data_IF_582479110144
#
_entry.id   IF_582479110144
#
_cell.length_a   1.000
_cell.length_b   1.000
_cell.length_c   1.000
_cell.angle_alpha   90.00
_cell.angle_beta   90.00
_cell.angle_gamma   90.00
#
_symmetry.space_group_name_H-M   'P 1'
#
loop_
_entity.id
_entity.type
_entity.pdbx_description
1 polymer ?
#
# COMPACT_ATOMS: atom_id res chain seq x y z
N UNK A 1 7.79 -10.49 19.16
CA UNK A 1 8.92 -10.29 18.84
C UNK A 1 8.36 -9.09 17.56
N UNK A 2 8.04 -7.44 18.46
CA UNK A 2 7.99 -6.98 16.95
C UNK A 2 8.77 -5.51 16.94
N UNK A 3 10.22 -5.94 17.12
CA UNK A 3 10.57 -5.14 16.84
C UNK A 3 11.89 -5.31 15.52
N UNK A 4 10.99 -5.10 14.83
CA UNK A 4 11.76 -4.42 13.21
C UNK A 4 12.97 -3.48 13.55
N UNK A 5 13.88 -3.75 12.92
CA UNK A 5 15.31 -2.58 13.22
C UNK A 5 14.74 -1.91 11.80
N UNK A 6 14.56 -0.91 11.67
CA UNK A 6 13.73 0.19 10.77
C UNK A 6 15.06 0.19 10.19
N UNK A 7 15.79 0.29 10.12
CA UNK A 7 17.55 0.83 9.68
C UNK A 7 18.04 -0.34 8.83
N UNK A 8 17.82 -2.03 9.13
CA UNK A 8 18.25 -2.83 8.08
C UNK A 8 17.10 -3.06 6.83
N UNK A 9 15.62 -2.65 6.73
CA UNK A 9 14.89 -3.01 6.08
C UNK A 9 14.59 -1.62 5.24
N UNK A 10 14.98 -0.74 5.55
CA UNK A 10 15.21 0.94 4.81
C UNK A 10 16.41 1.45 4.27
N UNK A 11 16.16 1.72 2.57
CA UNK A 11 17.35 1.68 1.79
C UNK A 11 16.90 3.09 1.17
N UNK A 12 18.20 4.46 1.85
CA UNK A 12 18.33 5.17 1.34
C UNK A 12 18.44 5.68 -0.03
N UNK A 13 17.54 6.16 -0.71
CA UNK A 13 17.71 6.27 -2.27
C UNK A 13 18.20 7.61 -2.90
N UNK A 14 17.91 8.55 -1.85
CA UNK A 14 18.25 9.96 -2.05
C UNK A 14 18.35 10.80 -0.68
N UNK A 15 18.16 11.97 -0.65
CA UNK A 15 18.29 12.82 0.63
C UNK A 15 16.94 13.15 1.13
N UNK A 16 15.82 12.63 0.02
CA UNK A 16 14.27 12.43 0.36
C UNK A 16 13.55 11.66 -0.04
N UNK A 17 14.39 10.79 -0.53
CA UNK A 17 13.40 9.02 -0.64
C UNK A 17 14.03 8.12 -0.45
N UNK A 18 13.43 7.44 0.99
CA UNK A 18 13.72 6.24 1.02
C UNK A 18 12.73 4.86 0.62
N UNK A 19 13.27 3.85 0.80
CA UNK A 19 12.76 2.72 0.05
C UNK A 19 12.53 1.29 1.21
N UNK A 20 11.16 0.90 1.88
CA UNK A 20 11.28 -0.32 2.73
C UNK A 20 11.18 -1.31 1.66
N UNK A 21 12.05 -2.58 1.62
CA UNK A 21 12.12 -3.88 1.12
C UNK A 21 11.70 -4.48 1.48
N UNK A 22 11.07 -5.62 0.85
CA UNK A 22 10.71 -7.02 1.24
C UNK A 22 12.24 -7.99 1.44
N UNK A 23 12.81 -8.45 2.12
CA UNK A 23 14.08 -9.35 1.69
C UNK A 23 13.36 -10.54 1.37
N UNK A 24 12.18 -11.33 1.79
CA UNK A 24 11.91 -12.89 1.19
C UNK A 24 10.20 -12.49 1.06
N UNK A 25 9.86 -13.08 0.52
CA UNK A 25 8.35 -12.99 0.08
C UNK A 25 7.54 -13.85 1.56
N UNK A 26 6.77 -12.87 2.12
CA UNK A 26 5.86 -13.12 3.32
C UNK A 26 5.03 -14.19 2.82
N UNK A 27 4.74 -15.28 3.45
CA UNK A 27 3.41 -16.67 3.13
C UNK A 27 2.13 -15.90 3.57
N UNK A 28 2.52 -15.09 4.66
CA UNK A 28 0.60 -14.73 5.46
C UNK A 28 1.05 -13.39 5.36
N UNK A 29 0.96 -13.07 4.03
CA UNK A 29 0.71 -11.20 4.61
C UNK A 29 -0.48 -10.41 5.01
N UNK A 30 -1.80 -11.65 5.31
CA UNK A 30 -3.01 -11.19 6.00
C UNK A 30 -2.01 -11.16 7.44
N UNK A 31 -1.52 -12.07 7.95
CA UNK A 31 -0.83 -12.24 9.59
C UNK A 31 -0.20 -10.71 9.53
N UNK A 32 0.81 -10.08 8.67
CA UNK A 32 1.06 -8.92 9.17
C UNK A 32 0.79 -7.88 9.21
N UNK A 33 -0.65 -7.50 8.50
CA UNK A 33 -1.71 -6.66 8.22
C UNK A 33 -2.56 -6.94 8.99
N UNK A 34 -2.79 -8.09 9.82
CA UNK A 34 -3.58 -7.49 11.28
C UNK A 34 -2.98 -7.92 12.15
N UNK A 35 -1.72 -7.95 12.35
CA UNK A 35 -1.36 -8.07 13.57
C UNK A 35 -0.79 -6.46 14.69
N UNK A 36 -1.28 -6.13 15.16
CA UNK A 36 -1.16 -4.93 16.12
C UNK A 36 -0.03 -4.14 16.41
N UNK A 37 0.96 -5.21 16.16
CA UNK A 37 2.50 -4.97 16.33
C UNK A 37 2.51 -4.01 15.04
N UNK A 38 2.05 -4.34 13.67
CA UNK A 38 1.82 -3.48 12.49
C UNK A 38 2.07 -2.23 12.60
N UNK A 39 0.75 -1.88 13.13
CA UNK A 39 0.17 -0.14 13.80
C UNK A 39 1.64 0.77 14.55
N UNK A 40 2.09 -0.47 15.78
CA UNK A 40 3.31 0.00 16.37
C UNK A 40 4.77 0.55 15.35
N UNK A 41 4.81 -0.47 14.38
CA UNK A 41 5.67 -0.18 13.81
C UNK A 41 5.64 0.96 12.76
N UNK A 42 4.50 1.36 12.32
CA UNK A 42 4.09 2.03 11.32
C UNK A 42 4.32 3.56 11.99
N UNK A 43 3.80 3.73 13.50
CA UNK A 43 3.74 4.98 14.32
C UNK A 43 5.06 5.38 14.44
N UNK A 44 6.29 4.15 14.69
CA UNK A 44 7.60 4.10 15.42
C UNK A 44 8.07 4.84 14.13
N UNK A 45 7.78 4.11 13.02
CA UNK A 45 8.92 4.67 11.76
C UNK A 45 8.53 6.06 11.09
N UNK A 46 7.17 6.54 11.51
CA UNK A 46 6.65 7.78 11.20
C UNK A 46 7.29 8.53 12.23
N UNK A 47 7.51 8.63 13.54
CA UNK A 47 7.75 9.16 14.59
C UNK A 47 9.43 9.88 14.45
N UNK A 48 9.97 8.19 14.14
CA UNK A 48 11.69 8.63 13.51
C UNK A 48 12.27 9.10 12.56
N UNK A 49 11.60 9.25 11.40
CA UNK A 49 11.79 9.51 10.22
C UNK A 49 11.11 11.09 9.93
N UNK A 50 10.27 11.21 10.73
CA UNK A 50 9.29 12.52 10.16
C UNK A 50 8.98 12.41 8.58
N UNK A 51 8.50 11.55 8.02
CA UNK A 51 8.28 11.86 6.45
C UNK A 51 7.14 12.82 6.35
N UNK A 52 7.35 13.58 4.99
CA UNK A 52 6.01 14.22 4.79
C UNK A 52 5.40 13.42 3.98
N UNK A 53 5.72 12.16 2.96
CA UNK A 53 4.68 11.67 2.51
C UNK A 53 5.12 9.99 2.94
N UNK A 54 4.04 9.31 2.97
CA UNK A 54 4.30 7.82 3.54
C UNK A 54 3.74 6.98 2.23
N UNK A 55 4.16 6.37 0.90
CA UNK A 55 3.36 5.23 0.17
C UNK A 55 3.50 3.81 0.57
N UNK A 56 2.57 3.10 0.65
CA UNK A 56 1.97 1.59 1.10
C UNK A 56 2.32 1.14 0.21
N UNK A 57 3.46 -0.08 -1.00
CA UNK A 57 2.91 -0.66 -1.80
C UNK A 57 2.14 -1.59 -1.00
N UNK A 58 0.58 -1.94 -1.81
CA UNK A 58 -0.31 -3.10 -1.15
C UNK A 58 -0.54 -3.92 -2.34
N UNK A 59 -0.87 -5.42 -1.90
CA UNK A 59 -1.59 -6.40 -2.38
C UNK A 59 -3.06 -5.52 -3.44
N UNK A 60 -3.09 -6.90 -4.07
CA UNK A 60 -4.31 -6.08 -4.78
C UNK A 60 -5.83 -6.45 -4.11
N UNK A 61 -6.86 -5.57 -4.72
CA UNK A 61 -7.97 -5.30 -3.94
C UNK A 61 -9.02 -6.45 -3.78
N UNK A 62 -8.65 -6.84 -5.24
CA UNK A 62 -9.91 -8.10 -5.05
C UNK A 62 -9.11 -9.62 -5.02
N UNK A 63 -9.63 -10.58 -4.32
CA UNK A 63 -9.35 -11.88 -4.07
C UNK A 63 -8.88 -11.71 -2.86
N UNK A 64 -8.67 -10.77 -1.56
CA UNK A 64 -8.03 -10.52 -0.13
C UNK A 64 -9.00 -9.95 0.46
N UNK A 65 -9.13 -10.30 1.80
CA UNK A 65 -9.62 -9.72 2.96
C UNK A 65 -8.80 -8.73 3.71
N UNK A 66 -7.33 -8.94 3.34
CA UNK A 66 -6.08 -8.49 3.92
C UNK A 66 -6.14 -7.06 4.50
N UNK A 67 -6.36 -6.55 2.55
CA UNK A 67 -6.33 -4.78 2.99
C UNK A 67 -7.27 -4.35 3.85
N UNK A 68 -8.79 -4.92 3.71
CA UNK A 68 -9.49 -4.12 4.71
C UNK A 68 -9.29 -3.77 6.34
N UNK A 69 -8.47 -4.72 6.39
CA UNK A 69 -7.70 -4.41 7.93
C UNK A 69 -6.74 -3.34 8.18
N UNK A 70 -5.74 -3.40 6.89
CA UNK A 70 -4.56 -2.07 6.63
C UNK A 70 -5.45 -0.75 6.24
N UNK A 71 -6.23 -0.67 5.37
CA UNK A 71 -6.33 0.87 5.15
C UNK A 71 -6.92 1.54 6.30
N UNK A 72 -7.57 1.29 7.08
CA UNK A 72 -7.79 2.51 8.34
C UNK A 72 -6.72 3.28 8.73
N UNK A 73 -5.23 2.82 8.11
CA UNK A 73 -3.87 3.23 8.85
C UNK A 73 -3.41 4.40 7.70
N UNK A 74 -4.66 4.10 6.74
CA UNK A 74 -3.76 5.61 5.70
C UNK A 74 -4.61 6.25 5.52
N UNK A 75 -4.90 7.43 4.88
CA UNK A 75 -4.95 8.63 4.82
C UNK A 75 -5.85 9.13 3.36
N UNK A 76 -5.58 7.82 2.54
CA UNK A 76 -5.99 8.14 0.93
C UNK A 76 -5.38 6.86 0.65
N UNK A 77 -6.19 6.54 -0.69
CA UNK A 77 -5.61 5.62 -1.65
C UNK A 77 -6.23 5.60 -3.06
N UNK A 78 -4.99 5.53 -4.26
CA UNK A 78 -4.79 5.64 -5.26
C UNK A 78 -4.64 4.15 -5.59
N UNK A 79 -5.97 3.49 -6.44
CA UNK A 79 -6.16 2.73 -7.36
C UNK A 79 -6.04 2.28 -8.24
N UNK A 80 -4.96 1.74 -8.70
CA UNK A 80 -3.88 1.43 -9.57
C UNK A 80 -4.34 0.25 -10.36
N UNK A 81 -5.25 0.21 -11.99
CA UNK A 81 -5.69 -0.76 -12.70
C UNK A 81 -4.32 -0.64 -14.02
N UNK A 82 -4.80 -2.57 -14.25
CA UNK A 82 -3.98 -2.57 -15.74
C UNK A 82 -5.17 -2.49 -16.37
N UNK A 83 -4.48 -1.28 -17.50
CA UNK A 83 -5.25 -1.05 -18.67
C UNK A 83 -5.80 -1.94 -19.77
N UNK A 84 -4.91 -2.98 -19.52
CA UNK A 84 -4.60 -4.39 -20.60
C UNK A 84 -5.75 -4.74 -20.03
N UNK A 85 -6.65 -5.15 -18.51
CA UNK A 85 -6.62 -6.47 -17.81
C UNK A 85 -7.82 -6.33 -17.17
N UNK A 86 -7.77 -4.96 -16.18
CA UNK A 86 -8.78 -4.44 -15.39
C UNK A 86 -9.83 -4.21 -16.10
N UNK A 87 -10.61 -4.78 -15.58
CA UNK A 87 -12.39 -4.75 -16.15
C UNK A 87 -13.06 -3.22 -15.52
N UNK A 88 -14.15 -2.39 -16.29
CA UNK A 88 -14.83 -1.29 -15.38
C UNK A 88 -15.38 -1.67 -14.43
N UNK A 89 -15.91 -3.20 -14.20
CA UNK A 89 -16.41 -3.67 -13.37
C UNK A 89 -15.91 -4.14 -12.09
N UNK A 90 -14.65 -4.61 -12.09
CA UNK A 90 -13.25 -4.77 -11.38
C UNK A 90 -13.06 -2.98 -10.53
N UNK A 91 -12.89 -2.22 -11.40
CA UNK A 91 -12.69 -0.64 -10.98
C UNK A 91 -13.78 -0.63 -9.89
N UNK A 92 -14.95 -0.16 -10.29
CA UNK A 92 -16.18 -0.32 -9.23
C UNK A 92 -16.16 -0.71 -8.21
N UNK A 93 -16.12 -2.43 -8.11
CA UNK A 93 -15.77 -2.98 -7.25
C UNK A 93 -14.86 -2.64 -6.01
N UNK A 94 -13.89 -2.52 -6.32
CA UNK A 94 -12.65 -1.85 -6.13
C UNK A 94 -13.16 -0.76 -5.14
N UNK A 95 -13.52 0.10 -5.81
CA UNK A 95 -14.09 1.53 -5.53
C UNK A 95 -15.22 1.42 -4.01
N UNK A 96 -15.51 0.18 -4.07
CA UNK A 96 -16.83 0.37 -2.95
C UNK A 96 -15.62 -0.80 -1.97
N UNK A 97 -15.46 -1.36 -1.88
CA UNK A 97 -14.66 -1.84 -1.07
C UNK A 97 -13.37 -1.12 -0.37
N UNK A 98 -12.68 -0.05 -1.18
CA UNK A 98 -12.02 0.78 -0.46
C UNK A 98 -12.48 1.73 -0.25
N UNK A 99 -14.21 2.33 -0.23
CA UNK A 99 -14.82 3.30 0.13
C UNK A 99 -15.32 3.13 1.61
N UNK A 100 -15.57 1.81 2.16
CA UNK A 100 -15.91 1.80 3.07
C UNK A 100 -15.04 2.07 4.45
N UNK A 101 -13.43 2.15 3.59
CA UNK A 101 -12.56 1.95 4.97
C UNK A 101 -11.47 3.24 5.00
N UNK A 102 -11.19 3.78 3.95
CA UNK A 102 -10.48 4.64 3.23
C UNK A 102 -10.86 5.57 2.10
N UNK A 103 -10.65 7.21 1.79
CA UNK A 103 -10.78 7.88 0.94
C UNK A 103 -10.10 7.55 0.14
N UNK A 104 -11.31 7.28 -1.05
CA UNK A 104 -10.31 6.95 -2.53
C UNK A 104 -9.97 8.19 -3.52
N UNK A 105 -8.51 8.29 -3.60
CA UNK A 105 -8.08 10.13 -4.02
C UNK A 105 -8.21 9.68 -5.76
N UNK A 106 -8.29 8.76 -6.23
CA UNK A 106 -8.79 8.49 -8.03
C UNK A 106 -8.35 7.29 -8.08
N UNK A 107 -8.09 7.16 -9.46
CA UNK A 107 -7.78 5.94 -10.36
C UNK A 107 -6.63 6.04 -11.24
N UNK A 108 -5.36 5.38 -11.37
CA UNK A 108 -4.41 5.25 -12.27
C UNK A 108 -4.32 4.04 -13.11
N UNK A 109 -4.52 4.29 -14.03
CA UNK A 109 -4.34 3.31 -15.08
C UNK A 109 -3.02 3.11 -15.78
N UNK A 110 -1.89 1.80 -15.27
CA UNK A 110 -1.10 1.20 -15.72
C UNK A 110 -1.20 0.89 -16.84
N UNK A 111 -0.05 0.15 -18.18
CA UNK A 111 0.41 -0.27 -19.04
C UNK A 111 -0.89 0.09 -20.09
N UNK A 112 -1.53 1.51 -20.08
CA UNK A 112 -1.94 2.12 -20.71
C UNK A 112 -1.13 2.78 -22.32
N UNK A 113 -1.91 2.78 -23.49
CA UNK A 113 -1.01 2.89 -24.38
C UNK A 113 -1.25 4.26 -24.81
N UNK A 114 -0.39 5.55 -25.18
CA UNK A 114 -0.71 6.91 -25.04
C UNK A 114 -1.36 6.72 -26.73
N UNK A 115 -2.38 7.26 -26.75
CA UNK A 115 -2.68 7.52 -28.20
C UNK A 115 -2.00 8.82 -28.66
N UNK A 116 -1.16 8.54 -30.24
CA UNK A 116 -0.49 9.34 -31.23
C UNK A 116 -1.48 9.93 -31.73
N UNK A 117 -1.51 11.44 -31.14
CA UNK A 117 -1.72 12.54 -31.65
C UNK A 117 -2.07 12.89 -32.78
#
# INVERSE_FOLDING_TARGET
KGQVDLDEHLVKCSETLALGLAGEPVRDASELLHAPASAIVLDEMIAELHPDVVIYDLPAVLGSDDLHAFLPNVDGVLLVADATRTTGEEIRACEKVIGEAAPLLGVVLNRGRAKAA
#
